data_IF_553652129791
#
_entry.id   IF_553652129791
#
_cell.length_a   1.000
_cell.length_b   1.000
_cell.length_c   1.000
_cell.angle_alpha   90.00
_cell.angle_beta   90.00
_cell.angle_gamma   90.00
#
_symmetry.space_group_name_H-M   'P 1'
#
loop_
_entity.id
_entity.type
_entity.pdbx_description
1 polymer ?
#
# COMPACT_ATOMS: atom_id res chain seq x y z
N UNK A 1 107.32 16.15 3.93
CA UNK A 1 107.31 17.04 2.98
C UNK A 1 106.48 16.91 2.10
N UNK A 2 105.81 18.19 1.87
CA UNK A 2 104.43 17.90 1.08
C UNK A 2 102.92 18.23 1.64
N UNK A 3 102.14 18.82 2.03
CA UNK A 3 102.11 20.35 1.91
C UNK A 3 100.80 20.36 2.63
N UNK A 4 100.97 21.57 3.67
CA UNK A 4 99.90 22.07 4.37
C UNK A 4 99.38 23.20 3.65
N UNK A 5 98.03 23.66 3.82
CA UNK A 5 97.66 25.26 3.66
C UNK A 5 97.19 25.57 2.39
N UNK A 6 95.53 25.16 2.45
CA UNK A 6 94.16 25.82 1.90
C UNK A 6 93.44 26.20 2.89
N UNK A 7 93.75 27.57 3.26
CA UNK A 7 92.32 28.38 3.93
C UNK A 7 92.91 29.53 3.07
N UNK A 8 91.47 30.23 2.63
CA UNK A 8 91.33 31.20 2.08
C UNK A 8 89.88 31.37 1.52
N UNK A 9 88.92 32.16 2.98
CA UNK A 9 87.38 32.79 2.51
C UNK A 9 88.47 34.05 1.65
N UNK A 10 87.33 34.61 1.31
CA UNK A 10 87.19 35.91 0.70
C UNK A 10 86.21 35.86 -0.38
N UNK A 11 85.20 36.49 -1.08
CA UNK A 11 84.08 37.02 -0.81
C UNK A 11 83.23 37.84 -1.63
N UNK A 12 81.55 37.80 -1.34
CA UNK A 12 80.83 38.27 -1.10
C UNK A 12 80.68 39.22 -2.09
N UNK A 13 79.35 39.02 -2.44
CA UNK A 13 78.57 40.20 -3.36
C UNK A 13 78.94 40.18 -5.14
N UNK A 14 77.65 39.49 -6.02
CA UNK A 14 77.42 40.31 -6.98
C UNK A 14 75.97 39.37 -7.49
N UNK A 15 74.89 39.67 -7.59
CA UNK A 15 73.65 39.94 -8.84
C UNK A 15 73.04 38.35 -8.55
N UNK A 16 72.33 38.17 -7.29
CA UNK A 16 70.40 37.59 -8.15
C UNK A 16 70.14 36.92 -8.96
N UNK A 17 70.53 36.61 -10.38
CA UNK A 17 70.33 35.87 -11.58
C UNK A 17 70.89 35.21 -12.23
N UNK A 18 72.94 34.74 -11.43
CA UNK A 18 73.59 34.07 -12.18
C UNK A 18 73.22 32.82 -10.95
N UNK A 19 72.78 32.53 -9.87
CA UNK A 19 72.38 31.73 -8.73
C UNK A 19 72.05 30.22 -9.46
N UNK A 20 70.99 30.69 -10.42
CA UNK A 20 69.84 29.57 -10.62
C UNK A 20 70.51 28.74 -11.33
N UNK A 21 71.70 28.71 -12.37
CA UNK A 21 72.18 27.94 -13.29
C UNK A 21 73.31 27.07 -12.56
N UNK A 22 74.04 27.84 -11.81
CA UNK A 22 75.31 26.75 -10.41
C UNK A 22 74.68 26.28 -9.37
N UNK A 23 73.09 26.20 -9.63
CA UNK A 23 72.46 25.86 -8.51
C UNK A 23 72.34 23.87 -8.30
N UNK A 24 71.85 23.23 -9.76
CA UNK A 24 72.50 22.02 -9.72
C UNK A 24 74.05 21.19 -9.24
N UNK A 25 74.72 22.16 -9.62
CA UNK A 25 75.97 22.02 -8.96
C UNK A 25 76.26 22.39 -7.54
N UNK A 26 76.06 23.73 -6.82
CA UNK A 26 76.13 23.70 -5.49
C UNK A 26 75.50 22.65 -4.68
N UNK A 27 73.87 21.92 -5.49
CA UNK A 27 73.40 20.94 -4.43
C UNK A 27 74.03 19.61 -4.48
N UNK A 28 74.55 19.59 -5.88
CA UNK A 28 75.33 18.11 -6.17
C UNK A 28 76.54 18.11 -4.82
N UNK A 29 77.29 19.27 -4.61
CA UNK A 29 78.46 19.27 -3.66
C UNK A 29 77.99 19.48 -1.89
N UNK A 30 76.47 20.03 -1.80
CA UNK A 30 76.06 20.20 -0.67
C UNK A 30 75.16 19.07 -0.43
N UNK A 31 74.75 17.86 -1.49
CA UNK A 31 74.39 16.75 -1.06
C UNK A 31 75.61 15.27 -0.58
N UNK A 32 77.17 15.36 -1.74
CA UNK A 32 78.02 15.07 -1.45
C UNK A 32 78.39 15.09 0.45
N UNK A 33 78.30 16.61 0.53
CA UNK A 33 78.68 16.75 2.19
C UNK A 33 77.40 16.10 3.10
N UNK A 34 76.59 16.67 2.94
CA UNK A 34 75.30 15.64 3.93
C UNK A 34 75.45 14.04 3.58
N UNK A 35 75.46 13.34 2.60
CA UNK A 35 75.73 12.19 2.24
C UNK A 35 77.02 11.56 2.99
N UNK A 36 78.06 12.30 3.10
CA UNK A 36 79.31 11.75 4.07
C UNK A 36 79.06 11.98 5.04
N UNK A 37 78.56 13.30 5.92
CA UNK A 37 78.20 13.69 6.94
C UNK A 37 76.83 14.23 7.11
N UNK A 38 75.98 13.55 7.30
CA UNK A 38 74.31 14.00 7.64
C UNK A 38 74.19 14.76 9.07
N UNK A 39 74.42 16.19 9.31
CA UNK A 39 74.12 16.48 9.96
C UNK A 39 73.07 17.16 10.36
N UNK A 40 72.07 17.30 9.23
CA UNK A 40 70.79 17.76 9.29
C UNK A 40 69.83 17.16 10.32
N UNK A 41 69.18 18.37 11.08
CA UNK A 41 68.19 17.92 12.08
C UNK A 41 67.31 17.69 11.82
N UNK A 42 66.14 17.13 12.28
CA UNK A 42 64.67 16.48 12.36
C UNK A 42 64.24 17.67 12.76
N UNK A 43 63.26 18.90 11.63
CA UNK A 43 62.39 20.06 12.54
C UNK A 43 61.87 19.42 13.88
N UNK A 44 61.98 20.68 14.54
CA UNK A 44 61.25 20.21 16.05
C UNK A 44 59.57 19.63 16.00
N UNK A 45 58.66 20.27 14.62
CA UNK A 45 57.31 19.84 15.13
C UNK A 45 57.68 18.42 14.55
N UNK A 46 58.53 17.71 13.45
CA UNK A 46 58.13 16.76 12.97
C UNK A 46 58.82 15.92 14.12
N UNK A 47 59.89 16.18 14.87
CA UNK A 47 59.75 15.17 16.51
C UNK A 47 58.71 15.02 17.33
N UNK A 48 58.26 16.45 17.32
CA UNK A 48 56.76 16.20 18.12
C UNK A 48 55.87 15.07 17.65
N UNK A 49 55.68 15.42 16.41
CA UNK A 49 54.32 14.77 15.92
C UNK A 49 55.24 13.01 15.50
N UNK A 50 56.81 12.77 15.76
CA UNK A 50 57.03 11.53 15.98
C UNK A 50 56.66 11.01 17.27
N UNK A 51 56.93 11.84 17.94
CA UNK A 51 56.58 11.36 19.30
C UNK A 51 55.43 10.86 19.81
N UNK A 52 54.48 12.06 19.49
CA UNK A 52 53.07 11.77 19.70
C UNK A 52 52.29 10.54 18.67
N UNK A 53 52.90 10.44 17.48
CA UNK A 53 52.96 8.60 17.05
C UNK A 53 53.31 7.76 17.39
N UNK A 54 54.41 8.03 18.58
CA UNK A 54 55.18 6.72 19.13
C UNK A 54 56.17 6.01 18.27
N UNK A 55 56.31 7.01 17.21
CA UNK A 55 58.00 6.42 16.79
C UNK A 55 58.99 6.53 17.46
N UNK A 56 59.06 7.96 18.09
CA UNK A 56 60.22 8.12 18.80
C UNK A 56 59.96 7.91 20.76
N UNK A 57 60.78 7.85 21.42
CA UNK A 57 59.96 7.56 22.47
C UNK A 57 61.04 8.83 23.48
N UNK A 58 60.39 9.35 24.49
CA UNK A 58 60.79 10.53 25.63
C UNK A 58 62.27 10.83 25.25
N UNK A 59 63.34 10.00 25.62
CA UNK A 59 64.54 9.66 25.64
C UNK A 59 65.47 10.24 23.93
N UNK A 60 64.46 9.04 23.43
CA UNK A 60 65.10 10.07 22.04
C UNK A 60 64.63 11.41 21.35
N UNK A 61 63.29 12.09 21.43
CA UNK A 61 62.74 13.11 21.66
C UNK A 61 64.07 14.04 22.29
N UNK A 62 63.83 14.29 23.40
CA UNK A 62 64.91 14.96 24.30
C UNK A 62 65.94 14.87 23.10
N UNK A 63 67.13 13.92 23.15
CA UNK A 63 68.18 13.86 22.76
C UNK A 63 68.29 14.62 21.52
N UNK A 64 67.33 14.32 20.13
CA UNK A 64 67.06 15.49 19.51
C UNK A 64 66.96 16.98 19.65
N UNK A 65 65.80 17.27 20.50
CA UNK A 65 65.66 18.25 20.42
C UNK A 65 66.83 19.20 21.40
N UNK A 66 67.80 18.19 21.81
CA UNK A 66 68.74 18.84 22.76
C UNK A 66 69.85 19.62 21.72
N UNK A 67 70.04 18.85 20.51
CA UNK A 67 70.86 19.28 19.45
C UNK A 67 70.65 20.14 18.72
N UNK A 68 69.12 20.63 18.76
CA UNK A 68 68.42 21.95 18.21
C UNK A 68 68.71 23.25 19.37
N UNK A 69 69.47 23.26 20.42
CA UNK A 69 69.47 24.06 21.74
C UNK A 69 68.23 23.73 22.44
N UNK A 70 67.20 23.26 22.03
CA UNK A 70 66.38 23.06 23.60
C UNK A 70 66.62 22.34 24.41
N UNK A 71 66.22 22.52 25.71
CA UNK A 71 66.53 21.93 27.16
C UNK A 71 64.75 20.71 27.04
N UNK A 72 64.82 20.14 28.27
CA UNK A 72 64.22 19.03 28.12
C UNK A 72 63.09 19.81 28.20
N UNK A 73 62.62 20.93 29.13
CA UNK A 73 61.77 21.61 29.73
C UNK A 73 61.10 22.27 28.35
N UNK A 74 61.66 22.48 27.64
CA UNK A 74 61.19 23.54 26.17
C UNK A 74 61.06 22.37 25.46
N UNK A 75 61.42 21.51 25.27
CA UNK A 75 61.29 19.92 24.41
C UNK A 75 59.61 19.80 25.11
N UNK A 76 59.66 19.32 26.19
CA UNK A 76 58.61 19.12 27.25
C UNK A 76 57.41 20.17 26.63
N UNK A 77 57.51 21.33 26.63
CA UNK A 77 56.57 22.26 26.20
C UNK A 77 55.97 21.90 24.78
N UNK A 78 56.87 22.23 23.85
CA UNK A 78 56.63 22.32 22.68
C UNK A 78 55.85 20.66 22.39
N UNK A 79 56.16 19.31 23.22
CA UNK A 79 55.33 18.30 22.98
C UNK A 79 53.70 18.34 23.40
N UNK A 80 53.95 18.82 24.26
CA UNK A 80 52.49 19.27 24.85
C UNK A 80 51.80 19.77 24.24
N UNK A 81 52.42 20.96 23.79
CA UNK A 81 51.12 22.24 22.74
C UNK A 81 50.88 21.66 21.22
N UNK A 82 51.81 20.24 21.24
CA UNK A 82 51.20 19.35 19.82
C UNK A 82 49.75 18.58 19.86
N UNK A 83 49.75 18.33 20.81
CA UNK A 83 48.80 17.52 21.54
C UNK A 83 47.30 17.88 20.11
N UNK A 84 46.69 17.09 19.81
CA UNK A 84 45.11 17.40 19.24
C UNK A 84 44.36 17.67 19.84
N UNK A 85 43.85 18.89 19.85
CA UNK A 85 42.49 19.23 20.71
C UNK A 85 41.59 19.23 19.83
N UNK A 86 40.15 19.17 20.80
CA UNK A 86 38.90 18.93 20.19
C UNK A 86 38.88 20.86 18.95
N UNK A 87 38.00 20.60 18.12
CA UNK A 87 38.06 22.08 17.68
C UNK A 87 36.28 22.73 18.01
N UNK A 88 36.16 23.80 17.91
CA UNK A 88 35.00 23.82 18.42
C UNK A 88 33.39 23.59 18.11
N UNK A 89 33.39 23.29 16.65
CA UNK A 89 32.41 22.28 16.56
C UNK A 89 32.70 21.04 17.07
N UNK A 90 33.58 20.10 17.01
CA UNK A 90 33.83 19.60 17.81
C UNK A 90 33.45 19.11 19.42
N UNK A 91 33.77 20.20 20.01
CA UNK A 91 33.66 20.37 21.42
C UNK A 91 32.24 20.76 21.90
N UNK A 92 31.50 21.31 20.93
CA UNK A 92 29.71 21.92 21.11
C UNK A 92 29.45 20.61 20.79
N UNK A 93 29.57 19.76 19.80
CA UNK A 93 28.69 18.78 19.45
C UNK A 93 28.86 17.70 20.27
N UNK A 94 30.03 17.43 21.34
CA UNK A 94 30.10 16.28 22.17
C UNK A 94 29.16 16.83 23.43
N UNK A 95 28.83 18.48 23.65
CA UNK A 95 28.34 19.19 24.56
C UNK A 95 27.14 18.59 24.30
N UNK A 96 26.49 19.20 22.84
CA UNK A 96 24.74 18.78 22.65
C UNK A 96 24.43 17.32 22.62
N UNK A 97 25.32 16.50 22.63
CA UNK A 97 25.11 15.00 22.27
C UNK A 97 25.51 13.86 23.98
N UNK A 98 25.05 14.94 25.02
CA UNK A 98 25.27 14.62 26.12
C UNK A 98 26.48 14.17 26.66
N UNK A 99 27.29 14.08 25.95
CA UNK A 99 28.74 13.17 26.12
C UNK A 99 29.66 13.80 27.44
N UNK A 100 29.20 15.58 27.31
CA UNK A 100 30.35 16.35 28.47
C UNK A 100 29.48 17.53 28.73
N UNK A 101 29.48 17.79 29.74
CA UNK A 101 28.88 18.78 30.81
C UNK A 101 29.72 20.59 30.37
N UNK A 102 28.78 21.30 30.77
CA UNK A 102 29.00 22.78 30.15
C UNK A 102 30.65 23.15 30.82
N UNK A 103 30.85 22.71 32.00
CA UNK A 103 32.40 22.95 32.05
C UNK A 103 33.29 22.22 31.53
N UNK A 104 33.22 21.17 31.18
CA UNK A 104 34.60 20.52 30.35
C UNK A 104 34.50 21.07 28.70
N UNK A 105 33.03 21.62 28.59
CA UNK A 105 32.87 21.98 26.78
C UNK A 105 33.68 23.58 27.20
N UNK A 106 33.82 24.51 27.96
CA UNK A 106 34.31 25.43 28.47
C UNK A 106 35.91 25.44 28.08
N UNK A 107 36.33 24.45 28.88
CA UNK A 107 37.93 23.76 29.59
C UNK A 107 38.25 23.29 27.67
N UNK A 108 37.89 22.73 26.88
CA UNK A 108 37.95 22.18 25.67
C UNK A 108 37.98 23.94 24.58
N UNK A 109 36.92 24.41 24.79
CA UNK A 109 37.07 25.63 23.90
C UNK A 109 37.80 27.17 24.24
N UNK A 110 38.73 26.58 25.55
CA UNK A 110 39.31 27.11 25.93
C UNK A 110 41.07 26.83 25.24
N UNK A 111 41.19 25.82 25.52
CA UNK A 111 42.18 24.82 25.06
C UNK A 111 42.37 24.90 23.59
N UNK A 112 41.05 25.52 22.69
CA UNK A 112 41.47 25.40 21.08
C UNK A 112 41.64 26.96 21.20
N UNK A 113 41.45 27.75 21.84
CA UNK A 113 41.78 28.87 21.83
C UNK A 113 40.23 30.02 21.71
N UNK A 114 39.25 29.51 21.67
CA UNK A 114 38.24 30.63 21.97
C UNK A 114 38.11 31.12 23.46
N UNK A 115 37.99 32.26 22.69
CA UNK A 115 37.54 33.27 24.02
C UNK A 115 36.21 32.46 24.57
N UNK A 116 36.06 32.67 26.06
CA UNK A 116 34.83 33.18 27.17
C UNK A 116 33.95 33.43 25.95
N UNK A 117 34.13 34.89 25.81
CA UNK A 117 32.76 36.01 25.21
C UNK A 117 32.62 35.47 23.68
N UNK A 118 32.91 34.42 22.98
CA UNK A 118 33.08 33.89 21.56
C UNK A 118 32.17 32.58 22.13
N UNK A 119 31.73 31.84 23.36
CA UNK A 119 31.32 31.06 22.88
C UNK A 119 29.66 30.56 22.63
N UNK A 120 28.84 32.24 23.49
CA UNK A 120 27.30 32.10 22.75
C UNK A 120 27.46 32.08 21.26
N UNK A 121 28.34 33.36 20.52
CA UNK A 121 28.53 33.04 19.21
C UNK A 121 28.82 32.05 18.57
N UNK A 122 29.69 30.90 18.80
CA UNK A 122 30.06 29.90 18.39
C UNK A 122 28.71 28.84 18.59
N UNK A 123 28.01 28.96 19.66
CA UNK A 123 26.98 27.94 19.87
C UNK A 123 26.05 28.26 18.80
N UNK A 124 25.65 29.38 18.36
CA UNK A 124 24.45 30.07 17.52
C UNK A 124 25.06 29.45 16.23
N UNK A 125 26.22 29.76 16.07
CA UNK A 125 27.26 29.26 14.20
C UNK A 125 27.16 28.09 14.24
N UNK A 126 27.06 27.30 15.27
CA UNK A 126 26.76 25.80 15.03
C UNK A 126 25.52 25.21 14.72
N UNK A 127 23.91 25.63 15.44
CA UNK A 127 22.91 25.65 15.16
C UNK A 127 22.51 24.96 13.78
N UNK A 128 21.52 23.97 13.59
CA UNK A 128 21.02 23.42 12.28
C UNK A 128 20.28 24.08 11.65
N UNK A 129 20.23 24.81 10.77
CA UNK A 129 19.72 25.68 10.12
C UNK A 129 18.53 24.93 9.17
N UNK A 130 17.36 25.65 8.86
CA UNK A 130 16.64 24.89 7.67
C UNK A 130 17.43 25.05 6.47
N UNK A 131 17.63 24.00 5.82
CA UNK A 131 17.89 24.66 3.98
C UNK A 131 16.84 25.40 3.05
N UNK A 132 17.35 25.64 1.84
CA UNK A 132 16.46 26.53 1.38
C UNK A 132 15.54 26.18 0.70
N UNK A 133 15.27 24.55 0.22
CA UNK A 133 14.16 23.67 0.32
C UNK A 133 13.47 23.90 1.15
N UNK A 134 13.71 23.39 2.79
CA UNK A 134 12.81 23.37 3.93
C UNK A 134 12.38 24.84 3.55
N UNK A 135 13.16 25.67 3.59
CA UNK A 135 12.24 27.15 3.87
C UNK A 135 10.87 27.31 2.61
N UNK A 136 11.33 26.91 1.93
CA UNK A 136 10.34 26.95 0.51
C UNK A 136 9.08 25.56 0.67
N UNK A 137 9.36 24.80 0.99
CA UNK A 137 8.57 24.03 2.12
C UNK A 137 7.31 24.35 3.09
N UNK A 138 8.46 25.30 4.06
CA UNK A 138 7.36 26.00 4.71
C UNK A 138 6.63 26.94 4.53
N UNK A 139 7.22 27.80 3.51
CA UNK A 139 6.39 28.72 2.79
C UNK A 139 5.39 28.14 2.28
N UNK A 140 5.49 26.96 1.20
CA UNK A 140 4.18 26.61 0.03
C UNK A 140 2.99 25.51 1.23
N UNK A 141 3.56 25.21 2.53
CA UNK A 141 2.61 24.84 3.55
C UNK A 141 2.30 25.41 4.67
N UNK A 142 2.03 26.96 4.19
CA UNK A 142 1.35 27.93 4.69
C UNK A 142 2.10 28.21 6.00
N UNK A 143 3.38 27.94 6.57
CA UNK A 143 4.42 27.29 8.31
C UNK A 143 4.33 28.60 8.49
N UNK A 144 4.46 29.81 7.48
CA UNK A 144 4.55 31.41 7.72
C UNK A 144 3.20 32.28 7.72
N UNK A 145 2.35 31.49 7.89
CA UNK A 145 0.89 32.49 7.75
C UNK A 145 0.33 31.40 8.85
N UNK A 146 0.50 32.13 10.15
CA UNK A 146 -0.42 31.57 11.61
C UNK A 146 -1.70 31.56 11.31
N UNK A 147 -2.83 32.14 10.58
CA UNK A 147 -3.74 32.06 10.68
C UNK A 147 -4.06 30.29 9.50
N UNK A 148 -3.63 30.12 8.39
CA UNK A 148 -3.78 29.44 7.88
C UNK A 148 -3.40 27.93 8.68
N UNK A 149 -1.86 27.77 9.05
CA UNK A 149 -1.62 27.09 10.09
C UNK A 149 -2.36 26.44 11.11
N UNK A 150 -3.15 27.00 11.96
CA UNK A 150 -3.77 26.86 13.57
C UNK A 150 -5.04 26.48 12.49
N UNK A 151 -5.65 27.26 11.44
CA UNK A 151 -7.09 26.47 10.85
C UNK A 151 -6.81 24.95 10.49
N UNK A 152 -5.46 24.58 9.83
CA UNK A 152 -4.85 23.29 9.57
C UNK A 152 -4.60 22.40 10.38
N UNK A 153 -4.22 22.80 11.89
CA UNK A 153 -4.11 22.17 13.02
C UNK A 153 -2.49 21.65 12.94
N UNK A 154 -1.56 22.54 12.01
CA UNK A 154 -0.50 21.63 11.54
C UNK A 154 0.58 21.73 13.21
N UNK A 155 0.34 22.34 13.76
CA UNK A 155 0.92 22.42 15.25
C UNK A 155 0.65 21.53 16.10
N UNK A 156 -0.51 20.58 16.16
CA UNK A 156 -1.23 19.72 16.65
C UNK A 156 -0.31 18.77 16.64
N UNK A 157 0.11 18.29 18.02
CA UNK A 157 1.08 17.28 18.68
C UNK A 157 2.60 17.68 18.83
N UNK A 158 2.90 18.74 17.89
CA UNK A 158 3.86 19.27 17.75
C UNK A 158 4.96 19.14 18.95
N UNK A 159 4.16 19.89 20.24
CA UNK A 159 5.15 20.47 21.68
C UNK A 159 5.37 18.64 22.46
N UNK A 160 4.26 17.74 22.37
CA UNK A 160 4.83 16.60 22.91
C UNK A 160 5.73 15.60 22.13
N UNK A 161 5.60 15.65 20.70
CA UNK A 161 7.01 15.06 20.42
C UNK A 161 8.14 15.89 20.81
N UNK A 162 7.82 17.36 20.27
CA UNK A 162 9.29 18.00 20.76
C UNK A 162 9.85 17.46 22.37
N UNK A 163 9.18 17.58 23.31
CA UNK A 163 9.13 17.15 24.58
C UNK A 163 10.24 15.24 24.53
N UNK A 164 9.22 14.66 23.94
CA UNK A 164 9.72 13.17 23.76
C UNK A 164 11.23 13.21 22.85
N UNK A 165 11.43 13.73 22.31
CA UNK A 165 12.74 13.94 21.14
C UNK A 165 13.28 15.02 21.72
N UNK A 166 13.62 15.78 22.79
CA UNK A 166 14.12 17.25 23.11
C UNK A 166 15.71 16.76 22.62
N UNK A 167 16.43 15.58 23.22
CA UNK A 167 17.57 14.98 23.17
C UNK A 167 18.14 15.38 21.98
N UNK A 168 17.46 14.57 21.10
CA UNK A 168 17.70 14.09 19.97
C UNK A 168 17.82 15.47 18.98
N UNK A 169 17.23 16.26 18.91
CA UNK A 169 16.93 17.52 18.52
C UNK A 169 17.92 18.75 18.89
N UNK A 170 18.17 18.88 20.18
CA UNK A 170 19.10 19.42 20.71
C UNK A 170 20.51 19.11 20.45
N UNK A 171 20.81 17.30 20.05
CA UNK A 171 21.92 16.46 20.16
C UNK A 171 22.59 17.09 18.57
N UNK A 172 21.59 17.54 17.71
CA UNK A 172 21.81 18.01 16.07
C UNK A 172 21.92 19.13 15.84
N UNK A 173 21.27 20.00 17.11
CA UNK A 173 21.77 21.60 17.43
C UNK A 173 20.37 22.56 16.54
N UNK A 174 19.32 21.57 15.63
CA UNK A 174 17.93 22.07 15.41
C UNK A 174 17.67 22.67 16.95
N UNK A 175 17.06 24.03 16.79
CA UNK A 175 15.72 24.97 18.00
C UNK A 175 14.78 24.64 17.60
N UNK A 176 14.16 24.82 18.80
CA UNK A 176 12.19 24.39 19.28
C UNK A 176 11.76 25.53 18.01
N UNK A 177 12.20 26.25 17.91
CA UNK A 177 11.75 27.20 16.49
C UNK A 177 11.77 26.44 15.16
N UNK A 178 12.61 25.96 14.99
CA UNK A 178 13.00 25.03 13.70
C UNK A 178 11.99 23.72 13.63
N UNK A 179 12.50 22.83 14.87
CA UNK A 179 11.74 21.65 14.69
C UNK A 179 9.97 22.26 14.74
N UNK A 180 9.65 23.02 15.47
CA UNK A 180 8.48 23.60 15.01
C UNK A 180 7.81 23.78 13.75
N UNK A 181 8.59 24.83 12.71
CA UNK A 181 8.32 24.80 11.63
C UNK A 181 8.39 23.60 10.56
N UNK A 182 9.50 22.61 10.98
CA UNK A 182 9.77 21.20 10.35
C UNK A 182 8.26 20.63 10.73
N UNK A 183 7.64 20.29 11.85
CA UNK A 183 6.79 20.01 12.39
C UNK A 183 4.99 20.20 10.87
N UNK A 184 5.32 21.53 11.19
CA UNK A 184 4.41 22.17 10.52
C UNK A 184 4.19 21.40 9.31
N UNK A 185 5.37 21.88 8.44
CA UNK A 185 5.15 21.30 6.92
C UNK A 185 5.05 19.71 7.08
N UNK A 186 5.22 18.85 7.78
CA UNK A 186 5.34 17.37 7.74
C UNK A 186 4.38 16.47 7.31
N UNK A 187 3.07 17.40 6.93
CA UNK A 187 1.41 16.54 7.06
C UNK A 187 1.61 15.93 5.91
N UNK A 188 0.92 14.55 5.48
CA UNK A 188 0.73 14.36 4.12
C UNK A 188 -0.60 14.83 4.27
N UNK A 189 -0.85 16.04 3.04
CA UNK A 189 -2.22 16.47 2.57
C UNK A 189 -3.01 16.02 1.40
N UNK A 190 -4.19 15.44 1.46
CA UNK A 190 -5.40 14.93 0.98
C UNK A 190 -4.61 15.31 -1.19
N UNK A 191 -5.02 14.39 -1.49
CA UNK A 191 -5.00 14.35 -3.36
C UNK A 191 -5.41 15.39 -3.47
N UNK A 192 -4.87 16.04 -4.91
CA UNK A 192 -5.91 16.85 -5.57
C UNK A 192 -7.68 15.99 -6.06
N UNK A 193 -7.75 14.59 -6.00
CA UNK A 193 -9.23 13.79 -6.56
C UNK A 193 -9.65 13.81 -5.35
N UNK A 194 -9.28 13.72 -4.10
CA UNK A 194 -9.95 13.98 -2.52
C UNK A 194 -10.68 15.31 -2.54
N UNK A 195 -9.31 16.25 -2.94
CA UNK A 195 -10.37 17.80 -2.75
C UNK A 195 -11.30 17.74 -3.79
N UNK A 196 -11.34 17.38 -4.95
CA UNK A 196 -12.63 17.29 -6.00
C UNK A 196 -13.82 16.60 -4.73
N UNK A 197 -13.31 15.92 -4.44
CA UNK A 197 -14.49 14.80 -4.06
C UNK A 197 -15.33 15.74 -2.68
N UNK A 198 -13.96 16.38 -2.34
CA UNK A 198 -14.64 16.91 -0.92
C UNK A 198 -15.53 18.60 -1.30
N UNK A 199 -14.98 19.03 -2.27
CA UNK A 199 -15.54 20.42 -3.14
C UNK A 199 -16.97 19.72 -3.57
N UNK A 200 -16.75 18.90 -4.10
CA UNK A 200 -18.46 18.31 -5.13
C UNK A 200 -19.66 17.70 -3.63
N UNK A 201 -18.88 17.29 -2.59
CA UNK A 201 -19.92 16.77 -1.71
C UNK A 201 -20.16 17.89 -0.27
N UNK A 202 -19.99 19.33 -0.82
CA UNK A 202 -20.10 20.38 -0.41
C UNK A 202 -19.06 20.12 1.52
N UNK A 203 -18.55 19.73 1.24
CA UNK A 203 -17.06 19.45 2.63
C UNK A 203 -16.42 20.57 2.66
N UNK A 204 -16.06 21.16 1.55
CA UNK A 204 -15.25 22.06 1.57
C UNK A 204 -15.34 23.37 0.72
N UNK A 205 -15.44 24.23 0.81
CA UNK A 205 -15.49 25.19 -0.21
C UNK A 205 -13.89 25.67 -0.86
N UNK A 206 -15.07 26.14 -2.10
CA UNK A 206 -14.03 26.48 -3.37
C UNK A 206 -12.59 27.79 -3.24
N UNK A 207 -13.12 27.79 -2.07
CA UNK A 207 -11.34 28.85 -1.09
C UNK A 207 -10.64 27.76 -0.66
N UNK A 208 -11.01 27.19 0.12
CA UNK A 208 -10.46 25.62 0.62
C UNK A 208 -9.90 24.47 -0.54
N UNK A 209 -10.47 24.46 -1.25
CA UNK A 209 -9.65 24.08 -2.45
C UNK A 209 -8.49 24.18 -3.07
N UNK A 210 -8.50 25.81 -3.44
CA UNK A 210 -7.59 26.20 -3.58
C UNK A 210 -6.36 26.44 -2.82
N UNK A 211 -6.78 26.77 -1.28
CA UNK A 211 -6.15 26.76 -0.41
C UNK A 211 -4.93 25.10 -0.30
N UNK A 212 -5.74 24.24 -0.71
CA UNK A 212 -5.12 22.93 -0.70
C UNK A 212 -4.29 22.36 -1.96
N UNK A 213 -4.53 22.73 -3.29
CA UNK A 213 -3.87 23.59 -4.48
C UNK A 213 -2.57 23.91 -4.11
N UNK A 214 -2.72 25.28 -3.82
CA UNK A 214 -1.54 26.02 -3.11
C UNK A 214 -0.55 25.49 -2.10
N UNK A 215 -0.83 24.09 -1.37
CA UNK A 215 -0.54 23.70 -0.33
C UNK A 215 0.27 22.44 -1.06
N UNK A 216 -0.19 22.03 -1.73
CA UNK A 216 0.29 20.94 -2.50
C UNK A 216 1.38 21.34 -4.07
N UNK A 217 1.92 22.92 -4.29
CA UNK A 217 2.49 23.51 -4.65
C UNK A 217 2.22 23.14 -6.24
N UNK A 218 1.12 23.26 -6.84
CA UNK A 218 0.30 23.50 -7.95
C UNK A 218 1.03 24.78 -8.62
N UNK A 219 1.46 24.98 -9.44
CA UNK A 219 1.51 26.42 -10.15
C UNK A 219 0.32 27.21 -9.96
N UNK A 220 0.17 28.08 -10.13
CA UNK A 220 -1.12 28.76 -10.11
C UNK A 220 -2.09 28.65 -11.71
N UNK A 221 -1.30 28.54 -12.76
CA UNK A 221 -1.80 28.42 -13.76
C UNK A 221 -2.88 27.05 -13.75
N UNK A 222 -2.32 26.28 -13.09
CA UNK A 222 -2.84 24.88 -13.71
C UNK A 222 -4.18 25.03 -12.71
N UNK A 223 -4.76 25.62 -11.45
CA UNK A 223 -5.43 25.34 -10.37
C UNK A 223 -7.08 25.78 -10.86
N UNK A 224 -7.00 26.68 -11.82
CA UNK A 224 -8.16 26.36 -12.41
C UNK A 224 -8.77 25.84 -13.11
N UNK A 225 -7.49 25.40 -13.76
CA UNK A 225 -8.23 24.52 -14.93
C UNK A 225 -7.88 22.99 -14.18
N UNK A 226 -7.57 22.63 -13.61
CA UNK A 226 -7.71 21.59 -12.50
C UNK A 226 -9.14 21.33 -12.18
N UNK A 227 -9.53 22.18 -11.53
CA UNK A 227 -10.85 22.84 -10.86
C UNK A 227 -12.25 22.43 -12.01
N UNK A 228 -11.88 23.25 -13.49
CA UNK A 228 -13.13 23.48 -14.42
C UNK A 228 -13.26 21.94 -14.58
N UNK A 229 -11.74 21.07 -14.80
CA UNK A 229 -12.32 19.77 -15.33
C UNK A 229 -12.68 18.50 -14.34
N UNK A 230 -12.90 18.93 -12.91
CA UNK A 230 -13.06 18.31 -11.95
C UNK A 230 -14.48 17.65 -12.08
N UNK A 231 -15.71 18.75 -12.34
CA UNK A 231 -17.27 18.27 -12.74
C UNK A 231 -17.60 17.69 -13.70
N UNK A 232 -18.71 16.90 -13.84
CA UNK A 232 -19.23 16.10 -14.71
C UNK A 232 -19.55 16.80 -15.82
N UNK A 233 -19.29 15.82 -17.10
CA UNK A 233 -19.93 16.87 -18.23
C UNK A 233 -20.91 15.98 -18.57
N UNK A 234 -22.14 16.16 -19.70
CA UNK A 234 -22.93 15.63 -19.72
C UNK A 234 -22.89 14.61 -20.47
N UNK A 235 -23.68 13.48 -19.97
CA UNK A 235 -23.65 12.28 -20.80
C UNK A 235 -23.94 12.41 -21.81
N UNK A 236 -23.75 11.48 -23.35
CA UNK A 236 -24.35 11.42 -24.74
C UNK A 236 -25.86 11.26 -24.77
N UNK A 237 -26.31 10.48 -23.49
CA UNK A 237 -28.13 10.61 -23.46
C UNK A 237 -28.56 11.57 -22.65
N UNK A 238 -28.13 11.93 -21.86
CA UNK A 238 -28.45 13.32 -21.54
C UNK A 238 -28.44 14.67 -21.99
N UNK A 239 -27.14 14.51 -23.03
CA UNK A 239 -27.56 15.45 -24.05
C UNK A 239 -27.94 15.68 -25.25
N UNK A 240 -29.15 14.39 -25.53
CA UNK A 240 -29.69 14.20 -26.42
C UNK A 240 -30.84 14.44 -25.87
N UNK A 241 -31.70 14.09 -24.57
CA UNK A 241 -32.45 14.65 -24.07
C UNK A 241 -32.69 16.04 -23.71
N UNK A 242 -31.68 16.79 -23.32
CA UNK A 242 -31.64 18.01 -22.91
C UNK A 242 -31.76 18.68 -24.43
N UNK A 243 -31.32 18.43 -25.80
CA UNK A 243 -31.53 19.01 -27.14
C UNK A 243 -33.04 19.01 -27.40
N UNK A 244 -34.25 17.22 -27.16
CA UNK A 244 -35.03 17.26 -27.07
C UNK A 244 -35.99 17.93 -26.32
N UNK A 245 -35.63 18.22 -25.34
CA UNK A 245 -36.34 19.33 -24.21
C UNK A 245 -36.01 20.79 -24.74
N UNK A 246 -35.27 21.27 -26.11
CA UNK A 246 -34.96 22.54 -26.08
C UNK A 246 -34.35 23.33 -25.17
N UNK A 247 -33.73 22.82 -23.83
CA UNK A 247 -32.63 22.72 -23.16
C UNK A 247 -31.12 23.36 -23.59
N UNK A 248 -30.64 22.59 -24.68
CA UNK A 248 -29.62 22.74 -25.29
C UNK A 248 -29.82 22.79 -26.89
N UNK A 249 -29.19 23.99 -27.22
CA UNK A 249 -28.87 24.72 -28.70
C UNK A 249 -28.37 23.58 -29.14
N UNK A 250 -28.02 23.55 -30.84
CA UNK A 250 -27.02 22.71 -31.55
C UNK A 250 -25.77 22.81 -31.25
N UNK A 251 -25.22 24.63 -30.99
CA UNK A 251 -24.00 24.74 -30.84
C UNK A 251 -24.07 24.41 -29.28
N UNK A 252 -24.96 24.27 -28.52
CA UNK A 252 -24.39 23.59 -27.30
C UNK A 252 -24.61 22.06 -27.10
N UNK A 253 -25.24 21.42 -27.91
CA UNK A 253 -24.67 19.53 -28.00
C UNK A 253 -23.41 19.70 -28.85
N UNK A 254 -23.30 20.44 -29.47
CA UNK A 254 -21.82 20.00 -30.26
C UNK A 254 -20.68 20.34 -28.91
N UNK A 255 -21.21 21.53 -28.73
CA UNK A 255 -19.99 21.78 -27.46
C UNK A 255 -19.90 20.57 -26.61
N UNK A 256 -20.52 20.07 -25.87
CA UNK A 256 -20.92 18.86 -24.93
C UNK A 256 -20.66 17.84 -25.84
N UNK A 257 -20.81 17.71 -26.58
CA UNK A 257 -19.68 16.22 -27.18
C UNK A 257 -18.54 16.65 -26.92
N UNK A 258 -18.18 17.56 -27.85
CA UNK A 258 -16.57 17.86 -27.47
C UNK A 258 -15.89 17.95 -26.07
N UNK A 259 -17.12 18.43 -24.97
CA UNK A 259 -16.05 18.19 -23.42
C UNK A 259 -16.41 16.87 -23.38
N UNK A 260 -16.41 15.80 -24.06
CA UNK A 260 -16.79 14.43 -23.87
C UNK A 260 -15.48 13.77 -24.28
N UNK A 261 -14.89 14.50 -25.20
CA UNK A 261 -12.99 14.56 -26.00
C UNK A 261 -13.60 14.31 -27.13
N UNK A 262 -14.73 14.24 -27.78
CA UNK A 262 -14.61 13.82 -29.39
C UNK A 262 -13.96 15.26 -30.21
N UNK A 263 -13.68 14.53 -31.22
CA UNK A 263 -12.73 16.09 -31.82
C UNK A 263 -13.86 16.46 -32.98
N UNK A 264 -13.67 17.69 -33.65
CA UNK A 264 -14.78 18.56 -34.03
C UNK A 264 -15.26 18.09 -35.18
N UNK A 265 -14.98 16.94 -36.07
CA UNK A 265 -15.59 16.13 -36.95
C UNK A 265 -16.89 15.34 -36.39
N UNK A 266 -16.14 14.82 -35.21
CA UNK A 266 -17.10 13.25 -34.38
C UNK A 266 -18.04 13.94 -33.89
N UNK A 267 -17.97 15.63 -33.58
CA UNK A 267 -19.22 16.25 -32.44
C UNK A 267 -20.07 16.84 -33.73
N UNK A 268 -19.58 17.32 -34.67
CA UNK A 268 -20.35 17.70 -35.56
C UNK A 268 -21.24 16.54 -36.53
N UNK A 269 -20.93 15.43 -36.39
CA UNK A 269 -21.13 14.11 -36.93
C UNK A 269 -22.34 13.51 -35.89
N UNK A 270 -22.12 13.91 -34.29
CA UNK A 270 -23.12 13.42 -32.90
C UNK A 270 -24.10 14.42 -33.10
N UNK A 271 -23.60 15.99 -33.47
CA UNK A 271 -24.79 16.87 -33.39
C UNK A 271 -26.16 16.36 -34.46
N UNK A 272 -25.56 16.06 -35.42
CA UNK A 272 -26.55 15.63 -36.38
C UNK A 272 -27.44 14.39 -36.77
N UNK A 273 -26.40 13.72 -35.94
CA UNK A 273 -27.38 12.14 -35.63
C UNK A 273 -28.30 12.95 -34.53
N UNK A 274 -28.11 13.81 -33.34
CA UNK A 274 -29.09 13.97 -32.10
C UNK A 274 -29.83 15.00 -32.86
N UNK A 275 -30.14 15.55 -33.82
CA UNK A 275 -31.16 16.16 -34.41
C UNK A 275 -31.73 15.36 -35.31
N UNK A 276 -31.23 14.44 -35.85
CA UNK A 276 -32.18 13.54 -37.04
C UNK A 276 -32.82 12.44 -35.87
N UNK A 277 -32.15 12.12 -34.57
CA UNK A 277 -32.65 10.87 -33.71
C UNK A 277 -33.89 12.13 -33.14
N UNK A 278 -33.97 13.18 -32.64
CA UNK A 278 -34.80 13.92 -32.42
C UNK A 278 -36.20 14.58 -32.93
N UNK A 279 -35.88 14.60 -34.41
CA UNK A 279 -37.02 14.61 -35.56
C UNK A 279 -38.28 13.35 -35.64
N UNK A 280 -38.17 12.06 -34.75
CA UNK A 280 -38.57 11.10 -34.96
C UNK A 280 -39.87 11.30 -34.24
N UNK A 281 -41.37 11.06 -34.92
CA UNK A 281 -42.21 11.65 -33.56
C UNK A 281 -42.30 10.54 -32.55
N UNK A 282 -42.37 10.46 -31.31
CA UNK A 282 -41.90 9.94 -30.41
C UNK A 282 -43.76 9.40 -30.03
N UNK A 283 -44.40 8.46 -30.28
CA UNK A 283 -45.07 7.57 -28.84
C UNK A 283 -43.48 7.51 -27.52
N UNK A 284 -44.39 8.15 -26.77
CA UNK A 284 -43.81 8.71 -25.48
C UNK A 284 -42.38 7.90 -25.17
N UNK A 285 -41.40 8.73 -24.55
CA UNK A 285 -39.97 8.23 -23.80
C UNK A 285 -40.20 7.89 -22.75
N UNK A 286 -41.36 6.74 -22.25
CA UNK A 286 -40.74 5.23 -21.82
C UNK A 286 -39.87 4.53 -22.00
N UNK A 287 -38.52 4.37 -21.57
CA UNK A 287 -37.90 3.40 -22.48
C UNK A 287 -38.05 1.76 -22.85
N UNK A 288 -38.53 2.19 -24.54
CA UNK A 288 -38.49 1.15 -25.16
C UNK A 288 -37.70 -0.16 -25.15
N UNK A 289 -36.36 0.83 -25.18
CA UNK A 289 -35.17 -0.52 -25.08
C UNK A 289 -34.98 -1.08 -23.67
N UNK A 290 -35.77 -0.89 -22.68
CA UNK A 290 -35.95 -1.32 -21.38
C UNK A 290 -37.09 -2.34 -21.81
N UNK A 291 -38.42 -1.88 -21.88
CA UNK A 291 -39.76 -2.53 -21.97
C UNK A 291 -39.77 -3.91 -22.99
N UNK A 292 -39.16 -3.42 -24.45
CA UNK A 292 -39.48 -4.67 -25.36
C UNK A 292 -38.04 -5.72 -25.08
N UNK A 293 -36.74 -4.49 -24.56
CA UNK A 293 -35.39 -6.05 -23.82
C UNK A 293 -36.17 -6.56 -22.97
N UNK A 294 -36.90 -5.84 -21.76
CA UNK A 294 -37.55 -7.10 -20.68
C UNK A 294 -38.47 -7.92 -20.82
N UNK A 295 -39.70 -7.84 -22.12
CA UNK A 295 -40.50 -8.53 -22.31
C UNK A 295 -40.04 -9.44 -23.07
N UNK A 296 -39.29 -9.26 -24.10
CA UNK A 296 -38.12 -10.78 -24.77
C UNK A 296 -37.00 -11.30 -24.09
N UNK A 297 -36.64 -10.44 -22.91
CA UNK A 297 -35.89 -10.93 -22.03
C UNK A 297 -35.95 -11.91 -20.90
N UNK A 298 -37.77 -11.52 -20.36
CA UNK A 298 -38.45 -12.50 -19.58
C UNK A 298 -39.10 -13.69 -19.56
N UNK A 299 -38.56 -14.19 -20.99
CA UNK A 299 -38.69 -15.31 -21.84
C UNK A 299 -37.61 -16.35 -21.87
N UNK A 300 -36.99 -16.90 -20.79
CA UNK A 300 -35.65 -17.27 -20.67
C UNK A 300 -35.92 -19.08 -21.40
N UNK A 301 -34.98 -19.66 -21.61
CA UNK A 301 -34.80 -20.66 -22.69
C UNK A 301 -36.28 -21.70 -21.88
N UNK A 302 -35.80 -21.59 -20.44
CA UNK A 302 -36.51 -22.35 -19.61
C UNK A 302 -38.22 -22.25 -19.52
N UNK A 303 -38.39 -20.96 -19.74
CA UNK A 303 -39.99 -20.34 -20.02
C UNK A 303 -40.65 -20.71 -21.09
N UNK A 304 -39.83 -20.76 -22.41
CA UNK A 304 -40.81 -21.51 -23.79
C UNK A 304 -40.41 -22.88 -23.49
N UNK A 305 -39.37 -23.62 -23.02
CA UNK A 305 -39.76 -24.98 -22.77
C UNK A 305 -40.63 -25.47 -21.66
N UNK A 306 -40.73 -24.40 -20.98
CA UNK A 306 -41.90 -25.23 -19.65
C UNK A 306 -43.34 -24.82 -20.39
N UNK A 307 -43.60 -23.80 -20.94
CA UNK A 307 -44.51 -23.18 -21.83
C UNK A 307 -44.96 -24.43 -22.88
N UNK A 308 -44.24 -25.02 -23.94
CA UNK A 308 -43.85 -25.97 -24.79
C UNK A 308 -44.38 -27.51 -24.05
N UNK A 309 -43.54 -27.98 -23.06
CA UNK A 309 -43.75 -29.28 -22.28
C UNK A 309 -45.42 -28.95 -21.34
N UNK A 310 -46.12 -28.02 -21.18
CA UNK A 310 -47.21 -28.43 -20.47
C UNK A 310 -48.31 -27.89 -21.83
N UNK A 311 -47.50 -27.77 -23.09
CA UNK A 311 -48.92 -27.62 -24.14
C UNK A 311 -49.67 -26.23 -24.55
N UNK A 312 -48.75 -25.30 -23.88
CA UNK A 312 -49.54 -24.24 -24.13
C UNK A 312 -48.72 -23.25 -25.32
N UNK A 313 -47.79 -23.72 -25.93
CA UNK A 313 -47.28 -23.41 -27.38
C UNK A 313 -46.55 -24.55 -27.68
N UNK A 314 -46.74 -24.67 -29.46
CA UNK A 314 -46.66 -26.00 -30.51
C UNK A 314 -45.36 -25.67 -30.43
N UNK A 315 -44.74 -26.68 -31.50
CA UNK A 315 -43.10 -27.31 -32.07
C UNK A 315 -42.42 -25.68 -32.74
N UNK A 316 -43.70 -25.50 -34.04
CA UNK A 316 -43.33 -24.39 -34.39
C UNK A 316 -42.94 -22.76 -33.89
N UNK A 317 -43.59 -22.46 -32.75
CA UNK A 317 -43.94 -21.37 -32.12
C UNK A 317 -42.49 -21.58 -31.01
N UNK A 318 -42.77 -22.82 -30.29
CA UNK A 318 -41.31 -23.12 -29.68
C UNK A 318 -39.75 -22.79 -30.79
N UNK A 319 -39.72 -23.69 -31.49
CA UNK A 319 -38.43 -23.23 -32.73
C UNK A 319 -38.04 -21.73 -33.05
N UNK A 320 -39.03 -21.14 -32.85
CA UNK A 320 -39.37 -19.60 -33.04
C UNK A 320 -38.77 -18.79 -32.22
N UNK A 321 -39.49 -18.93 -31.17
CA UNK A 321 -39.24 -18.23 -29.80
C UNK A 321 -37.29 -18.37 -29.27
N UNK A 322 -37.20 -19.53 -29.60
CA UNK A 322 -36.00 -19.98 -28.81
C UNK A 322 -34.41 -19.73 -29.84
N UNK A 323 -35.06 -19.74 -31.64
CA UNK A 323 -34.05 -19.36 -32.25
C UNK A 323 -34.16 -17.83 -32.28
N UNK A 324 -34.54 -16.67 -31.88
CA UNK A 324 -34.62 -15.18 -31.23
C UNK A 324 -33.79 -15.11 -30.06
N UNK A 325 -34.06 -16.46 -29.19
CA UNK A 325 -33.02 -16.13 -27.70
C UNK A 325 -31.68 -16.84 -28.38
N UNK A 326 -31.12 -16.74 -29.58
CA UNK A 326 -29.72 -16.93 -30.53
C UNK A 326 -29.80 -18.47 -29.87
N UNK A 327 -30.19 -19.51 -29.53
CA UNK A 327 -30.11 -20.87 -29.87
C UNK A 327 -29.98 -21.67 -31.38
N UNK A 328 -29.06 -22.62 -31.28
CA UNK A 328 -28.51 -22.94 -32.70
C UNK A 328 -29.81 -23.92 -32.78
N UNK A 329 -30.09 -24.08 -33.92
CA UNK A 329 -31.61 -24.89 -34.89
C UNK A 329 -31.33 -26.50 -34.18
N UNK A 330 -29.76 -27.31 -34.10
CA UNK A 330 -30.14 -28.55 -33.73
C UNK A 330 -30.09 -28.80 -32.13
N UNK A 331 -29.91 -27.59 -31.66
CA UNK A 331 -30.21 -27.87 -30.01
C UNK A 331 -31.50 -27.21 -29.70
N UNK A 332 -32.45 -27.17 -30.26
CA UNK A 332 -33.42 -26.58 -30.51
C UNK A 332 -34.22 -28.04 -30.63
N UNK A 333 -33.95 -28.46 -31.42
CA UNK A 333 -34.36 -29.88 -32.08
C UNK A 333 -34.72 -31.52 -30.90
N UNK A 334 -33.24 -30.95 -30.38
CA UNK A 334 -33.08 -32.45 -28.98
C UNK A 334 -33.51 -31.27 -27.80
N UNK A 335 -33.82 -30.29 -27.90
CA UNK A 335 -34.88 -29.70 -26.64
C UNK A 335 -36.34 -29.98 -26.73
N UNK A 336 -36.78 -30.02 -27.87
CA UNK A 336 -38.12 -30.17 -27.97
C UNK A 336 -38.50 -31.86 -28.20
N UNK A 337 -37.70 -32.66 -28.87
CA UNK A 337 -37.09 -34.43 -28.90
C UNK A 337 -37.79 -34.79 -27.39
N UNK A 338 -36.82 -34.14 -26.73
CA UNK A 338 -36.62 -34.64 -25.31
C UNK A 338 -37.90 -34.42 -24.18
N UNK A 339 -38.27 -33.01 -24.55
CA UNK A 339 -39.63 -32.72 -23.45
C UNK A 339 -41.11 -33.49 -24.20
N UNK A 340 -41.06 -33.68 -25.57
CA UNK A 340 -41.86 -34.76 -26.43
C UNK A 340 -41.65 -35.75 -25.79
N UNK A 341 -40.35 -36.40 -25.53
CA UNK A 341 -40.56 -37.93 -24.93
C UNK A 341 -40.73 -38.31 -23.75
N UNK A 342 -40.30 -36.74 -22.57
CA UNK A 342 -40.97 -37.18 -21.30
C UNK A 342 -42.24 -37.01 -21.34
N UNK A 343 -43.35 -36.07 -22.05
CA UNK A 343 -44.31 -35.98 -22.20
C UNK A 343 -45.01 -37.26 -22.74
N UNK A 344 -44.65 -38.23 -23.32
CA UNK A 344 -45.27 -39.44 -23.77
C UNK A 344 -44.67 -40.29 -22.70
N UNK A 345 -43.79 -39.87 -22.04
CA UNK A 345 -43.36 -41.05 -20.51
C UNK A 345 -44.27 -40.53 -19.49
N UNK A 346 -44.50 -39.20 -19.35
CA UNK A 346 -45.02 -38.66 -17.86
C UNK A 346 -46.54 -39.56 -17.18
N UNK A 347 -47.41 -40.10 -17.69
CA UNK A 347 -47.84 -41.22 -17.02
C UNK A 347 -47.45 -42.16 -17.17
N UNK A 348 -46.82 -42.87 -17.20
CA UNK A 348 -45.39 -44.58 -17.30
C UNK A 348 -44.76 -43.97 -16.40
N UNK A 349 -43.76 -42.26 -15.95
CA UNK A 349 -43.57 -41.66 -14.58
C UNK A 349 -44.26 -41.96 -13.40
N UNK A 350 -45.45 -41.67 -14.06
CA UNK A 350 -46.18 -41.13 -12.31
C UNK A 350 -46.66 -42.33 -11.94
N UNK A 351 -46.94 -43.55 -12.78
CA UNK A 351 -47.49 -44.92 -12.16
C UNK A 351 -45.39 -45.46 -11.41
N UNK A 352 -44.89 -45.21 -12.02
CA UNK A 352 -43.47 -45.90 -11.64
C UNK A 352 -43.54 -44.92 -10.36
N UNK A 353 -43.34 -43.87 -10.13
CA UNK A 353 -43.43 -42.84 -8.50
C UNK A 353 -44.11 -43.37 -7.79
N UNK A 354 -45.45 -43.98 -7.97
CA UNK A 354 -46.42 -44.48 -6.96
C UNK A 354 -45.82 -46.23 -6.59
N UNK A 355 -45.58 -46.68 -7.86
CA UNK A 355 -45.11 -48.46 -7.33
C UNK A 355 -44.01 -48.18 -6.23
N UNK A 356 -42.81 -47.26 -6.90
CA UNK A 356 -41.89 -47.27 -5.66
C UNK A 356 -42.38 -46.87 -4.56
N UNK A 357 -43.39 -45.94 -4.25
CA UNK A 357 -43.50 -45.24 -3.23
C UNK A 357 -44.29 -46.51 -2.04
N UNK A 358 -45.05 -47.11 -2.99
CA UNK A 358 -45.79 -48.05 -2.32
C UNK A 358 -44.58 -49.42 -1.85
N UNK A 359 -43.60 -49.65 -2.82
CA UNK A 359 -42.87 -50.68 -2.99
C UNK A 359 -41.63 -50.52 -1.31
N UNK A 360 -41.26 -49.18 -1.63
CA UNK A 360 -40.45 -48.67 -0.31
C UNK A 360 -41.00 -48.54 0.59
N UNK A 361 -42.07 -48.30 1.16
CA UNK A 361 -43.01 -48.24 1.88
C UNK A 361 -43.90 -49.83 2.63
N UNK A 362 -43.43 -51.04 1.98
CA UNK A 362 -43.88 -52.31 2.22
C UNK A 362 -44.85 -52.64 1.87
N UNK A 363 -45.99 -51.88 0.68
CA UNK A 363 -47.10 -51.52 0.92
C UNK A 363 -46.95 -53.04 -0.57
N UNK A 364 -46.32 -52.69 -1.15
CA UNK A 364 -46.24 -53.90 -2.28
C UNK A 364 -44.75 -54.76 -2.37
N UNK A 365 -44.89 -56.08 -2.62
CA UNK A 365 -43.66 -56.89 -2.97
C UNK A 365 -43.08 -56.82 -3.82
N UNK A 366 -41.83 -57.38 -4.11
CA UNK A 366 -41.46 -57.17 -5.55
C UNK A 366 -42.13 -57.92 -7.07
N UNK A 367 -42.70 -59.01 -6.21
CA UNK A 367 -43.17 -60.00 -7.41
C UNK A 367 -44.18 -58.87 -7.81
N UNK A 368 -44.97 -58.22 -7.12
CA UNK A 368 -46.47 -57.09 -7.60
C UNK A 368 -45.66 -56.08 -8.35
N UNK A 369 -44.55 -55.22 -8.16
CA UNK A 369 -44.21 -54.19 -8.50
C UNK A 369 -43.36 -54.79 -9.60
N UNK A 370 -42.83 -55.70 -9.95
CA UNK A 370 -42.18 -56.57 -11.16
C UNK A 370 -43.51 -56.30 -12.08
N UNK A 371 -44.59 -57.28 -11.44
CA UNK A 371 -45.51 -57.54 -12.46
C UNK A 371 -46.64 -56.01 -12.87
N UNK A 372 -46.36 -55.02 -12.27
CA UNK A 372 -47.39 -53.76 -12.22
C UNK A 372 -46.50 -53.26 -13.40
N UNK A 373 -44.61 -52.95 -13.11
CA UNK A 373 -44.15 -52.38 -14.14
C UNK A 373 -43.97 -53.03 -15.39
N UNK A 374 -44.44 -54.49 -15.63
CA UNK A 374 -44.38 -55.56 -16.85
C UNK A 374 -45.62 -54.93 -17.57
N UNK A 375 -46.59 -54.16 -16.93
CA UNK A 375 -47.73 -53.88 -17.79
C UNK A 375 -47.35 -52.50 -18.53
N UNK A 376 -46.14 -52.07 -18.28
CA UNK A 376 -46.05 -50.35 -18.33
C UNK A 376 -45.16 -50.67 -20.29
N UNK A 377 -44.85 -51.87 -20.47
CA UNK A 377 -44.29 -51.67 -21.76
C UNK A 377 -42.31 -51.12 -21.89
N UNK A 378 -41.96 -51.16 -20.58
CA UNK A 378 -40.40 -50.27 -20.53
C UNK A 378 -39.34 -51.32 -21.00
N UNK A 379 -38.34 -51.30 -21.13
CA UNK A 379 -37.66 -51.97 -21.81
C UNK A 379 -36.53 -52.66 -20.42
N UNK A 380 -36.47 -54.25 -20.41
CA UNK A 380 -36.06 -54.89 -19.40
C UNK A 380 -35.16 -54.48 -18.65
N UNK A 381 -33.85 -53.85 -19.55
CA UNK A 381 -32.88 -52.98 -18.48
C UNK A 381 -33.28 -52.21 -17.95
N UNK A 382 -34.04 -51.48 -18.04
CA UNK A 382 -34.45 -50.04 -17.30
C UNK A 382 -35.53 -50.80 -15.62
N UNK A 383 -36.22 -51.83 -15.92
CA UNK A 383 -36.90 -52.00 -15.00
C UNK A 383 -35.75 -52.82 -13.83
N UNK A 384 -34.72 -53.67 -14.36
CA UNK A 384 -34.09 -54.08 -13.78
C UNK A 384 -33.12 -53.00 -12.98
N UNK A 385 -33.03 -51.99 -13.56
CA UNK A 385 -32.08 -50.68 -13.11
C UNK A 385 -32.67 -50.27 -11.79
N UNK A 386 -34.53 -49.81 -12.09
CA UNK A 386 -34.98 -49.21 -10.92
C UNK A 386 -35.49 -49.89 -9.83
N UNK A 387 -35.49 -51.41 -10.03
CA UNK A 387 -35.68 -52.49 -9.27
C UNK A 387 -34.47 -52.73 -8.00
N UNK A 388 -33.10 -52.62 -8.84
CA UNK A 388 -32.04 -52.59 -7.82
C UNK A 388 -32.05 -51.36 -6.98
N UNK A 389 -32.08 -49.70 -7.13
CA UNK A 389 -32.09 -48.73 -7.16
C UNK A 389 -33.33 -48.82 -5.54
N UNK A 390 -34.53 -49.01 -6.09
CA UNK A 390 -35.75 -49.13 -4.97
C UNK A 390 -34.94 -49.94 -3.87
N UNK A 391 -34.37 -51.48 -3.95
CA UNK A 391 -34.47 -52.29 -3.23
C UNK A 391 -33.40 -51.57 -2.11
N UNK A 392 -32.04 -51.09 -2.75
CA UNK A 392 -31.21 -50.38 -2.43
C UNK A 392 -31.90 -48.94 -1.02
N UNK A 393 -32.89 -48.70 -1.53
CA UNK A 393 -33.68 -47.67 -0.33
C UNK A 393 -34.17 -48.16 0.25
N UNK A 394 -35.30 -49.33 0.27
CA UNK A 394 -36.18 -50.07 1.02
C UNK A 394 -34.82 -50.73 2.20
N UNK A 395 -33.68 -51.29 1.52
CA UNK A 395 -33.14 -51.77 2.72
C UNK A 395 -32.25 -50.33 3.32
N UNK A 396 -31.79 -49.33 3.17
CA UNK A 396 -31.54 -48.13 3.75
C UNK A 396 -32.12 -47.68 4.67
N UNK A 397 -33.56 -47.84 4.52
CA UNK A 397 -34.77 -47.85 5.80
C UNK A 397 -35.11 -48.43 6.53
N UNK A 398 -33.72 -48.99 7.07
CA UNK A 398 -33.58 -49.96 8.28
C UNK A 398 -34.55 -48.77 9.51
N UNK A 399 -35.44 -49.35 10.48
CA UNK A 399 -36.21 -48.18 11.12
C UNK A 399 -35.99 -48.34 12.25
N UNK A 400 -35.09 -47.16 12.83
CA UNK A 400 -34.47 -47.08 14.01
C UNK A 400 -35.42 -46.27 15.02
N UNK A 401 -35.75 -46.89 16.00
CA UNK A 401 -36.27 -46.08 17.37
C UNK A 401 -36.49 -44.64 17.50
N UNK A 402 -37.19 -43.86 17.10
CA UNK A 402 -36.92 -42.29 17.04
C UNK A 402 -36.32 -41.77 18.46
N UNK A 403 -36.26 -40.65 18.61
CA UNK A 403 -35.28 -40.55 19.58
C UNK A 403 -35.84 -40.52 21.08
N UNK A 404 -37.13 -40.41 21.33
CA UNK A 404 -38.19 -40.19 22.13
C UNK A 404 -38.65 -42.12 22.42
N UNK A 405 -38.32 -43.11 21.62
CA UNK A 405 -38.85 -44.03 21.58
C UNK A 405 -37.15 -44.72 22.60
N UNK A 406 -36.32 -43.98 22.28
CA UNK A 406 -35.19 -44.85 23.38
C UNK A 406 -34.83 -44.06 24.50
N UNK A 407 -35.35 -42.48 24.77
CA UNK A 407 -35.68 -42.44 25.88
C UNK A 407 -36.37 -43.18 27.12
N UNK A 408 -37.83 -43.28 26.32
CA UNK A 408 -38.68 -44.22 26.81
C UNK A 408 -37.97 -45.52 27.01
N UNK A 409 -37.10 -46.29 26.52
CA UNK A 409 -36.77 -47.78 26.37
C UNK A 409 -35.17 -47.45 27.72
N UNK A 410 -34.92 -46.64 27.82
CA UNK A 410 -33.62 -45.95 29.02
C UNK A 410 -34.25 -46.10 30.15
N UNK A 411 -35.50 -44.96 30.42
CA UNK A 411 -36.54 -45.16 31.41
C UNK A 411 -36.71 -46.54 32.08
N UNK A 412 -37.56 -47.05 30.95
CA UNK A 412 -37.78 -48.49 31.04
C UNK A 412 -36.35 -49.42 31.44
N UNK A 413 -35.36 -48.76 31.75
CA UNK A 413 -34.37 -49.93 32.27
C UNK A 413 -33.92 -50.99 30.53
N UNK A 414 -34.48 -50.87 29.47
CA UNK A 414 -34.37 -51.84 28.30
C UNK A 414 -33.05 -51.62 27.81
N UNK A 415 -32.40 -50.42 27.93
CA UNK A 415 -31.13 -50.21 27.15
C UNK A 415 -30.16 -49.09 28.29
N UNK A 416 -29.00 -48.80 28.51
CA UNK A 416 -28.31 -48.62 29.25
C UNK A 416 -27.49 -47.49 29.02
N UNK A 417 -26.58 -46.86 29.95
CA UNK A 417 -26.38 -45.20 29.10
C UNK A 417 -25.35 -45.28 27.99
N UNK A 418 -24.36 -45.99 27.96
CA UNK A 418 -23.59 -46.18 26.51
C UNK A 418 -24.60 -46.89 25.47
N UNK A 419 -25.35 -47.37 25.88
CA UNK A 419 -26.19 -47.63 24.66
C UNK A 419 -26.99 -46.74 23.86
N UNK A 420 -27.77 -46.03 25.05
CA UNK A 420 -28.04 -44.64 24.62
C UNK A 420 -28.01 -43.70 24.04
N UNK A 421 -26.52 -43.41 24.38
CA UNK A 421 -25.24 -42.21 23.98
C UNK A 421 -24.93 -43.14 22.81
N UNK A 422 -25.23 -44.51 22.40
CA UNK A 422 -24.20 -44.53 21.01
C UNK A 422 -24.82 -44.54 19.78
N UNK A 423 -26.44 -44.21 20.29
CA UNK A 423 -27.68 -44.40 19.41
C UNK A 423 -28.17 -42.84 19.39
N UNK A 424 -27.68 -41.94 20.39
CA UNK A 424 -27.82 -40.47 20.14
C UNK A 424 -26.86 -39.79 19.15
N UNK A 425 -25.58 -40.65 19.21
CA UNK A 425 -24.29 -40.31 18.42
C UNK A 425 -24.49 -40.76 16.90
N UNK A 426 -25.51 -42.06 16.64
CA UNK A 426 -26.16 -42.08 15.38
C UNK A 426 -26.82 -41.54 14.98
N UNK A 427 -27.74 -40.41 15.49
CA UNK A 427 -28.17 -39.51 15.13
C UNK A 427 -27.41 -37.96 14.73
N UNK A 428 -26.12 -37.84 15.36
CA UNK A 428 -25.24 -36.97 15.26
C UNK A 428 -25.65 -35.52 16.14
N UNK A 429 -25.95 -35.88 17.23
CA UNK A 429 -25.95 -35.04 18.76
C UNK A 429 -24.51 -35.09 19.13
N UNK A 430 -24.02 -33.85 18.92
CA UNK A 430 -22.62 -33.43 20.16
C UNK A 430 -22.55 -34.29 21.14
N UNK A 431 -21.61 -34.55 21.89
CA UNK A 431 -21.25 -34.68 23.84
C UNK A 431 -22.27 -33.86 24.41
N UNK A 432 -21.51 -32.96 24.65
CA UNK A 432 -22.23 -31.95 25.48
C UNK A 432 -23.88 -31.61 25.82
N UNK A 433 -24.93 -32.12 24.41
CA UNK A 433 -25.90 -32.15 24.38
C UNK A 433 -26.52 -33.82 24.80
N UNK A 434 -25.45 -34.47 24.54
CA UNK A 434 -26.19 -35.97 25.09
C UNK A 434 -25.88 -36.20 26.67
N UNK A 435 -24.31 -35.54 27.00
CA UNK A 435 -24.27 -35.19 28.41
C UNK A 435 -25.79 -34.73 29.32
N UNK A 436 -26.23 -33.97 28.65
CA UNK A 436 -27.42 -32.91 29.32
C UNK A 436 -28.73 -33.90 29.32
N UNK A 437 -29.06 -34.42 28.02
CA UNK A 437 -30.29 -35.36 27.78
C UNK A 437 -29.92 -36.43 29.11
N UNK A 438 -28.34 -37.17 29.47
CA UNK A 438 -28.67 -38.20 30.54
C UNK A 438 -28.61 -37.59 31.96
N UNK A 439 -28.29 -36.16 32.14
CA UNK A 439 -28.07 -35.65 32.93
C UNK A 439 -30.07 -35.33 34.01
N UNK A 440 -30.72 -35.17 32.69
CA UNK A 440 -31.85 -34.65 32.77
C UNK A 440 -32.71 -35.97 33.06
N UNK A 441 -32.63 -37.07 32.48
CA UNK A 441 -33.47 -38.19 32.29
C UNK A 441 -33.04 -39.07 33.97
N UNK A 442 -31.45 -39.11 34.08
CA UNK A 442 -31.17 -39.40 36.45
C UNK A 442 -31.61 -38.24 37.24
N UNK A 443 -32.16 -37.41 36.96
CA UNK A 443 -32.69 -36.23 37.59
C UNK A 443 -34.02 -36.66 37.66
N UNK A 444 -34.95 -37.14 36.32
CA UNK A 444 -36.24 -37.48 36.93
C UNK A 444 -36.43 -38.89 37.56
N UNK A 445 -35.30 -39.51 37.84
CA UNK A 445 -35.28 -41.37 38.32
C UNK A 445 -34.65 -41.43 39.65
N UNK A 446 -34.47 -40.15 40.14
CA UNK A 446 -34.35 -40.10 41.62
C UNK A 446 -35.44 -39.48 42.39
#
# INVERSE_FOLDING_TARGET
MLGAIIGTVIGVVAMGSFTRSLTPLFNKINQMAFDFFPNELIPAASLVAMRHKGIINPGQYSTQMRKQGYDDTQAEFLFQGGHAIFNGFEAITLWRRGKINEGSRDELLQAAGWPRGHIDKLLRLTEALPTVQDIIAFAVREVYNPEIAQRFGQYEGGREVYQNAQKDIEAIGLTEESFNKFWAAHWRLPSVMQGFEMLHRDIISSDDLEKLLVALDIMPFWRDQLKKISYRRYTRVDVRRMHKLGILSDTDVKRAYMDLGYDEEKAEGMLQFTIEYNKAPTIEDETAIDRETEELKQATRSTVLNAYRDGMIDTDETATMLMRLGIAGSAIDLYISSIDYDRENELINTKLDTLHDAYVKRIYDLATVTAEMGTMNLPAKQVDNLLEKWRIELEARGSKPSKADLFKFYKAGIIDDRELITELQGFGYSERYITWYLQHEKGEMS
#
